data_IF_167391782336
#
_entry.id   IF_167391782336
#
_cell.length_a   1.000
_cell.length_b   1.000
_cell.length_c   1.000
_cell.angle_alpha   90.00
_cell.angle_beta   90.00
_cell.angle_gamma   90.00
#
_symmetry.space_group_name_H-M   'P 1'
#
loop_
_entity.id
_entity.type
_entity.pdbx_description
1 polymer ?
#
# COMPACT_ATOMS: atom_id res chain seq x y z
N UNK A 1 -5.21 32.34 -7.10
CA UNK A 1 -4.48 30.97 -6.28
C UNK A 1 -3.23 31.54 -6.12
N UNK A 2 -2.59 31.07 -4.88
CA UNK A 2 -1.43 30.39 -4.78
C UNK A 2 -0.63 29.57 -5.01
N UNK A 3 0.64 29.20 -5.12
CA UNK A 3 1.27 28.15 -5.85
C UNK A 3 0.74 26.83 -4.64
N UNK A 4 0.34 26.74 -3.93
CA UNK A 4 -0.16 25.14 -3.12
C UNK A 4 -1.37 24.97 -3.51
N UNK A 5 -2.73 25.63 -3.68
CA UNK A 5 -3.67 25.57 -4.49
C UNK A 5 -3.55 25.06 -5.86
N UNK A 6 -2.68 25.96 -6.42
CA UNK A 6 -2.22 25.53 -7.99
C UNK A 6 -2.22 24.04 -8.54
N UNK A 7 -0.81 23.49 -7.04
CA UNK A 7 -0.19 22.28 -7.52
C UNK A 7 -1.29 21.06 -7.36
N UNK A 8 -2.54 21.24 -6.43
CA UNK A 8 -2.90 20.46 -6.17
C UNK A 8 -4.44 20.23 -6.98
N UNK A 9 -4.31 21.10 -7.73
CA UNK A 9 -5.38 21.14 -9.31
C UNK A 9 -4.50 21.05 -10.24
N UNK A 10 -3.35 20.77 -10.64
CA UNK A 10 -2.52 20.21 -12.09
C UNK A 10 -3.02 19.18 -12.31
N UNK A 11 -3.44 18.35 -11.84
CA UNK A 11 -3.27 16.66 -11.83
C UNK A 11 -4.79 16.89 -12.78
N UNK A 12 -5.75 17.11 -11.80
CA UNK A 12 -7.64 17.44 -12.45
C UNK A 12 -7.53 18.22 -13.87
N UNK A 13 -6.67 19.14 -13.70
CA UNK A 13 -6.30 20.45 -14.97
C UNK A 13 -6.00 19.35 -16.40
N UNK A 14 -5.12 18.90 -15.89
CA UNK A 14 -4.16 17.76 -17.22
C UNK A 14 -5.00 16.63 -17.44
N UNK A 15 -6.58 16.33 -16.83
CA UNK A 15 -7.02 15.08 -17.40
C UNK A 15 -8.45 15.67 -18.00
N UNK A 16 -8.44 17.12 -17.60
CA UNK A 16 -9.34 18.37 -18.38
C UNK A 16 -10.99 17.70 -17.56
N UNK A 17 -10.93 17.43 -15.67
CA UNK A 17 -11.83 17.55 -15.05
C UNK A 17 -12.32 18.33 -14.31
N UNK A 18 -11.20 19.65 -14.86
CA UNK A 18 -11.87 21.15 -13.66
C UNK A 18 -12.75 21.64 -13.77
N UNK A 19 -13.82 22.36 -13.10
CA UNK A 19 -14.99 22.92 -13.73
C UNK A 19 -14.62 24.18 -14.18
N UNK A 20 -15.24 24.70 -15.04
CA UNK A 20 -15.22 26.03 -15.80
C UNK A 20 -13.62 27.23 -15.11
N UNK A 21 -14.80 27.65 -14.12
CA UNK A 21 -14.09 28.93 -13.19
C UNK A 21 -12.95 28.27 -12.39
N UNK A 22 -12.64 27.17 -11.90
CA UNK A 22 -11.06 26.89 -11.43
C UNK A 22 -10.58 26.67 -12.72
N UNK A 23 -10.50 26.16 -13.65
CA UNK A 23 -9.57 26.07 -14.90
C UNK A 23 -9.11 27.29 -15.32
N UNK A 24 -9.93 28.64 -15.15
CA UNK A 24 -9.32 29.78 -15.36
C UNK A 24 -8.92 30.38 -14.83
N UNK A 25 -9.11 30.55 -13.64
CA UNK A 25 -8.02 31.06 -12.15
C UNK A 25 -6.77 29.99 -12.24
N UNK A 26 -6.75 28.91 -12.92
CA UNK A 26 -5.86 28.08 -12.52
C UNK A 26 -4.61 28.40 -14.09
N UNK A 27 -5.20 28.53 -15.29
CA UNK A 27 -4.46 29.18 -16.30
C UNK A 27 -4.05 30.67 -16.09
N UNK A 28 -4.52 31.34 -15.52
CA UNK A 28 -3.78 32.39 -15.31
C UNK A 28 -2.96 32.17 -14.18
N UNK A 29 -2.91 31.54 -12.89
CA UNK A 29 -1.50 31.30 -12.67
C UNK A 29 -0.55 30.94 -13.15
N UNK A 30 -0.84 30.24 -13.90
CA UNK A 30 0.31 29.06 -15.02
C UNK A 30 0.37 29.93 -15.75
N UNK A 31 0.26 31.25 -16.39
CA UNK A 31 0.69 32.11 -16.69
C UNK A 31 1.81 33.08 -16.30
N UNK A 32 1.66 32.92 -15.02
CA UNK A 32 2.49 33.82 -13.94
C UNK A 32 3.36 32.85 -13.38
N UNK A 33 3.31 31.58 -12.71
CA UNK A 33 4.64 31.29 -12.19
C UNK A 33 5.20 30.09 -13.20
N UNK A 34 5.93 30.27 -13.56
CA UNK A 34 6.98 29.11 -14.34
C UNK A 34 7.36 27.87 -13.44
N UNK A 35 7.07 27.84 -12.25
CA UNK A 35 7.52 26.58 -11.49
C UNK A 35 6.16 25.86 -11.55
N UNK A 36 4.80 26.39 -11.12
CA UNK A 36 3.82 25.56 -11.06
C UNK A 36 3.54 24.75 -13.33
N UNK A 37 4.19 25.85 -13.90
CA UNK A 37 4.19 25.51 -15.76
C UNK A 37 4.99 23.93 -15.53
N UNK A 38 6.24 24.52 -15.35
CA UNK A 38 6.94 23.14 -15.22
C UNK A 38 6.47 21.88 -15.10
N UNK A 39 5.91 21.89 -13.58
CA UNK A 39 5.20 20.85 -12.86
C UNK A 39 4.07 20.16 -13.52
N UNK A 40 3.38 21.31 -14.34
CA UNK A 40 2.24 20.48 -15.26
C UNK A 40 2.44 20.06 -16.38
N UNK A 41 3.93 20.38 -16.58
CA UNK A 41 4.75 19.55 -18.02
C UNK A 41 5.21 18.35 -17.98
N UNK A 42 5.49 17.90 -16.44
CA UNK A 42 5.61 16.46 -15.83
C UNK A 42 4.56 15.13 -16.06
N UNK A 43 3.72 15.83 -15.95
CA UNK A 43 2.59 15.10 -16.10
C UNK A 43 2.46 14.65 -17.63
N UNK A 44 2.65 15.51 -18.92
CA UNK A 44 2.69 15.60 -19.67
C UNK A 44 3.71 14.70 -20.65
N UNK A 45 5.01 14.47 -19.71
CA UNK A 45 5.99 13.68 -19.95
C UNK A 45 6.04 12.56 -19.24
N UNK A 46 5.38 12.18 -18.36
CA UNK A 46 5.04 10.52 -17.94
C UNK A 46 3.82 10.12 -18.67
N UNK A 47 2.94 10.87 -19.22
CA UNK A 47 1.91 10.57 -20.19
C UNK A 47 2.72 10.01 -21.58
N UNK A 48 3.50 10.58 -22.48
CA UNK A 48 3.99 10.55 -23.30
C UNK A 48 4.73 9.23 -23.44
N UNK A 49 5.77 8.65 -22.04
CA UNK A 49 6.36 7.54 -21.58
C UNK A 49 5.43 6.19 -21.08
N UNK A 50 4.28 6.70 -21.14
CA UNK A 50 3.02 5.35 -21.34
C UNK A 50 3.03 5.23 -22.33
N UNK A 51 2.44 6.22 -23.39
CA UNK A 51 1.69 5.99 -24.53
C UNK A 51 3.14 5.01 -25.04
N UNK A 52 4.29 5.53 -25.12
CA UNK A 52 5.11 4.74 -25.82
C UNK A 52 5.37 3.51 -25.42
N UNK A 53 5.24 2.86 -24.42
CA UNK A 53 4.65 1.01 -24.06
C UNK A 53 4.10 0.24 -25.19
N UNK A 54 4.03 -0.39 -25.81
CA UNK A 54 3.88 -1.64 -26.44
C UNK A 54 2.27 -1.95 -25.22
N UNK A 55 1.22 -1.40 -25.85
CA UNK A 55 -0.08 -2.04 -25.41
C UNK A 55 -0.54 -3.22 -25.84
N UNK A 56 -0.27 -3.97 -24.37
CA UNK A 56 -0.60 -5.38 -24.26
C UNK A 56 -1.85 -5.83 -25.33
N UNK A 57 -2.39 -6.77 -25.78
CA UNK A 57 -3.72 -7.13 -26.61
C UNK A 57 -4.71 -7.97 -25.73
N UNK A 58 -5.56 -7.32 -24.99
CA UNK A 58 -6.55 -7.66 -24.40
C UNK A 58 -6.79 -9.32 -24.67
N UNK A 59 -7.13 -10.38 -23.57
CA UNK A 59 -7.69 -11.72 -24.22
C UNK A 59 -9.13 -11.22 -24.50
N UNK A 60 -9.34 -12.12 -25.26
CA UNK A 60 -10.59 -12.63 -26.06
C UNK A 60 -11.74 -12.61 -24.88
N UNK A 61 -12.52 -11.81 -25.36
CA UNK A 61 -13.90 -12.49 -24.03
C UNK A 61 -13.44 -11.77 -22.72
N UNK A 62 -12.93 -10.55 -22.50
CA UNK A 62 -12.34 -10.12 -21.12
C UNK A 62 -13.64 -9.03 -20.70
N UNK A 63 -13.86 -8.13 -21.39
CA UNK A 63 -15.39 -7.72 -21.68
C UNK A 63 -16.24 -8.34 -21.17
N UNK A 64 -16.64 -9.66 -21.57
CA UNK A 64 -17.89 -10.45 -21.49
C UNK A 64 -17.67 -10.99 -20.18
N UNK A 65 -16.49 -10.96 -19.55
CA UNK A 65 -16.45 -11.59 -18.29
C UNK A 65 -16.50 -9.95 -17.35
N UNK A 66 -15.99 -9.38 -17.49
CA UNK A 66 -16.48 -7.99 -17.02
C UNK A 66 -17.87 -7.90 -16.73
N UNK A 67 -18.05 -7.78 -17.67
CA UNK A 67 -20.09 -7.54 -18.04
C UNK A 67 -20.47 -8.74 -16.95
N UNK A 68 -20.24 -9.98 -16.88
CA UNK A 68 -21.03 -11.04 -16.19
C UNK A 68 -20.76 -10.74 -14.65
N UNK A 69 -19.92 -10.37 -14.26
CA UNK A 69 -19.36 -9.88 -13.40
C UNK A 69 -20.21 -8.44 -12.87
N UNK A 70 -20.51 -8.10 -13.19
CA UNK A 70 -21.08 -6.42 -13.14
C UNK A 70 -22.83 -6.95 -13.30
N UNK A 71 -23.28 -8.05 -14.15
CA UNK A 71 -24.76 -8.01 -14.11
C UNK A 71 -25.17 -8.98 -12.73
N UNK A 72 -23.95 -10.10 -11.91
CA UNK A 72 -24.04 -10.86 -11.15
C UNK A 72 -24.62 -9.97 -9.76
N UNK A 73 -24.41 -8.87 -9.33
CA UNK A 73 -24.42 -7.97 -8.58
C UNK A 73 -26.04 -7.18 -8.64
N UNK A 74 -26.55 -7.25 -9.99
CA UNK A 74 -27.60 -6.34 -10.09
C UNK A 74 -29.42 -7.25 -9.98
N UNK A 75 -29.31 -8.20 -9.25
CA UNK A 75 -30.52 -8.67 -8.83
C UNK A 75 -31.13 -7.67 -8.14
N UNK A 76 -31.54 -6.51 -8.58
CA UNK A 76 -32.94 -5.53 -8.85
C UNK A 76 -34.01 -6.53 -9.16
N UNK A 77 -34.74 -7.17 -7.19
CA UNK A 77 -36.02 -7.53 -7.28
C UNK A 77 -36.80 -6.29 -8.14
N UNK A 78 -38.14 -6.80 -8.50
CA UNK A 78 -39.12 -5.78 -9.12
C UNK A 78 -40.42 -5.66 -8.45
N UNK A 79 -40.07 -4.44 -7.61
CA UNK A 79 -41.40 -4.23 -6.48
C UNK A 79 -42.10 -4.26 -7.33
N UNK A 80 -43.67 -5.11 -7.37
CA UNK A 80 -44.66 -5.19 -7.18
C UNK A 80 -45.58 -3.65 -6.35
N UNK A 81 -45.71 -2.94 -6.87
CA UNK A 81 -46.72 -2.28 -6.47
C UNK A 81 -48.20 -2.11 -6.40
N UNK A 82 -49.26 -2.87 -5.27
CA UNK A 82 -50.29 -2.33 -5.16
C UNK A 82 -51.01 -1.35 -5.14
N UNK A 83 -51.97 -1.21 -6.09
CA UNK A 83 -52.60 0.04 -6.28
C UNK A 83 -53.47 0.22 -4.91
N UNK A 84 -53.93 1.19 -4.29
CA UNK A 84 -54.89 1.59 -3.35
C UNK A 84 -55.42 3.00 -3.08
N UNK A 85 -56.26 2.89 -2.70
CA UNK A 85 -57.45 4.13 -3.23
C UNK A 85 -56.85 5.40 -2.04
N UNK A 86 -56.94 6.70 -2.67
CA UNK A 86 -56.39 7.82 -1.83
C UNK A 86 -57.27 8.53 -1.31
N UNK A 87 -58.12 8.36 -0.32
CA UNK A 87 -58.63 9.59 0.42
C UNK A 87 -58.60 10.13 1.78
N UNK A 88 -57.33 9.51 2.53
CA UNK A 88 -58.09 9.59 3.81
C UNK A 88 -56.67 9.63 4.81
N UNK A 89 -55.65 9.42 3.82
CA UNK A 89 -53.88 9.75 4.09
C UNK A 89 -53.21 10.92 4.33
N UNK A 90 -53.86 12.03 4.35
CA UNK A 90 -53.37 13.21 4.01
C UNK A 90 -52.74 13.92 5.17
N UNK A 91 -53.02 13.19 6.14
CA UNK A 91 -53.07 13.99 7.79
C UNK A 91 -51.74 13.62 8.39
N UNK A 92 -51.55 12.52 7.74
CA UNK A 92 -50.42 11.63 9.06
C UNK A 92 -48.87 12.12 8.40
N UNK A 93 -48.67 12.37 6.93
CA UNK A 93 -47.76 12.42 6.12
C UNK A 93 -46.18 13.53 6.52
N UNK A 94 -46.96 14.62 7.11
CA UNK A 94 -46.11 15.88 7.89
C UNK A 94 -45.15 15.48 8.27
N UNK A 95 -44.66 14.42 9.44
CA UNK A 95 -44.14 14.06 10.43
C UNK A 95 -43.10 13.14 9.93
N UNK A 96 -43.36 11.96 9.30
CA UNK A 96 -42.64 10.91 8.84
C UNK A 96 -41.40 11.28 7.78
N UNK A 97 -41.86 12.64 7.04
CA UNK A 97 -40.83 12.81 5.77
C UNK A 97 -39.88 13.65 6.46
N UNK A 98 -39.71 14.74 7.67
CA UNK A 98 -38.86 15.28 8.23
C UNK A 98 -37.89 14.28 8.90
N UNK A 99 -38.36 12.80 9.50
CA UNK A 99 -37.59 12.41 9.93
C UNK A 99 -36.64 11.20 8.69
N UNK A 100 -37.43 10.80 7.63
CA UNK A 100 -36.63 10.02 6.49
C UNK A 100 -35.73 11.39 5.94
N UNK A 101 -36.05 12.90 5.92
CA UNK A 101 -34.49 13.76 5.33
C UNK A 101 -33.91 13.51 6.10
N UNK A 102 -33.73 13.96 7.80
CA UNK A 102 -33.10 13.84 8.83
C UNK A 102 -31.92 12.40 8.81
N UNK A 103 -32.65 11.41 8.75
CA UNK A 103 -32.07 10.33 8.56
C UNK A 103 -31.64 9.86 7.28
N UNK A 104 -31.95 10.38 6.54
CA UNK A 104 -31.57 10.68 5.09
C UNK A 104 -30.33 11.14 4.94
N UNK A 105 -29.88 12.22 4.95
CA UNK A 105 -29.26 13.44 5.33
C UNK A 105 -28.32 13.02 6.33
N UNK A 106 -28.50 12.83 7.59
CA UNK A 106 -27.64 11.71 8.61
C UNK A 106 -27.32 10.74 7.78
N UNK A 107 -27.57 9.86 7.46
CA UNK A 107 -26.75 8.51 6.72
C UNK A 107 -25.77 9.48 5.42
N UNK A 108 -26.37 10.05 4.63
CA UNK A 108 -25.76 10.50 3.76
C UNK A 108 -24.41 11.65 4.19
N UNK A 109 -24.92 12.39 5.16
CA UNK A 109 -23.66 13.13 5.93
C UNK A 109 -22.66 12.32 6.67
N UNK A 110 -23.38 11.02 7.35
CA UNK A 110 -22.40 10.08 7.73
C UNK A 110 -21.69 9.26 6.46
N UNK A 111 -21.71 9.07 5.70
CA UNK A 111 -21.47 8.30 4.14
C UNK A 111 -20.24 9.59 3.54
N UNK A 112 -20.30 10.89 3.62
CA UNK A 112 -19.73 11.55 2.90
C UNK A 112 -18.72 12.69 4.13
N UNK A 113 -18.84 12.22 5.25
CA UNK A 113 -18.03 13.48 6.31
C UNK A 113 -17.56 11.28 7.03
N UNK A 114 -18.22 10.59 7.48
CA UNK A 114 -17.05 9.33 8.19
C UNK A 114 -16.74 8.35 6.85
N UNK A 115 -17.13 8.57 5.43
CA UNK A 115 -16.44 7.46 4.60
C UNK A 115 -15.03 7.64 4.03
N UNK A 116 -14.43 9.00 4.63
CA UNK A 116 -13.28 9.15 4.14
C UNK A 116 -12.09 9.55 4.72
N UNK A 117 -12.16 9.61 6.28
CA UNK A 117 -11.37 10.22 7.01
C UNK A 117 -10.21 8.91 8.19
N UNK A 118 -10.78 7.47 8.45
CA UNK A 118 -10.50 6.73 8.91
C UNK A 118 -9.03 5.95 8.41
N UNK A 119 -8.99 5.96 6.91
CA UNK A 119 -8.13 5.64 6.38
C UNK A 119 -6.58 6.79 5.87
N UNK A 120 -7.36 7.69 5.80
CA UNK A 120 -6.26 9.26 5.71
C UNK A 120 -5.70 9.21 6.95
N UNK A 121 -6.10 9.18 8.02
CA UNK A 121 -5.71 9.31 9.75
C UNK A 121 -4.42 8.28 9.68
N UNK A 122 -4.77 7.22 9.74
CA UNK A 122 -4.04 6.01 9.29
C UNK A 122 -2.49 6.24 8.24
N UNK A 123 -2.70 6.78 7.36
CA UNK A 123 -1.60 7.19 6.61
C UNK A 123 -0.95 7.88 7.04
N UNK A 124 -1.17 9.30 7.73
CA UNK A 124 -1.31 10.39 8.31
C UNK A 124 -0.07 9.93 9.37
N UNK A 125 -0.45 9.27 10.09
CA UNK A 125 0.28 8.64 11.44
C UNK A 125 1.45 7.22 11.08
N UNK A 126 1.21 6.80 10.44
CA UNK A 126 2.77 5.97 9.75
C UNK A 126 3.46 6.59 8.94
N UNK A 127 2.91 8.20 8.23
CA UNK A 127 4.03 9.00 7.67
C UNK A 127 4.62 9.73 8.34
N UNK A 128 4.50 9.92 9.39
CA UNK A 128 4.85 10.56 10.85
C UNK A 128 5.79 9.79 11.53
N UNK A 129 5.09 8.71 12.01
CA UNK A 129 6.11 7.73 12.67
C UNK A 129 7.40 6.87 12.11
N UNK A 130 7.00 6.85 10.37
CA UNK A 130 8.07 6.76 9.44
C UNK A 130 9.01 7.56 9.70
N UNK A 131 9.10 9.03 9.43
CA UNK A 131 9.77 10.26 9.87
C UNK A 131 10.71 10.51 11.40
N UNK A 132 9.44 10.23 12.14
CA UNK A 132 10.10 9.95 13.76
C UNK A 132 11.49 9.02 14.19
N UNK A 133 10.53 8.07 13.43
CA UNK A 133 11.17 6.71 14.04
C UNK A 133 13.28 6.70 13.70
N UNK A 134 13.68 7.61 12.38
CA UNK A 134 14.64 8.08 12.55
C UNK A 134 15.28 8.44 13.08
N UNK A 135 14.51 9.67 13.71
CA UNK A 135 15.24 10.57 14.73
C UNK A 135 15.55 10.36 15.73
N UNK A 136 14.19 9.09 16.45
CA UNK A 136 14.08 8.49 17.70
C UNK A 136 13.21 7.38 17.59
N UNK A 137 13.84 6.39 17.12
CA UNK A 137 13.22 4.99 17.61
C UNK A 137 12.03 4.92 18.48
N UNK A 138 12.55 5.14 19.54
CA UNK A 138 11.80 5.33 21.23
C UNK A 138 10.47 6.02 20.93
N UNK A 139 11.10 7.33 21.13
CA UNK A 139 9.78 8.50 20.88
C UNK A 139 8.88 8.34 19.73
N UNK A 140 9.35 7.19 18.54
CA UNK A 140 8.83 7.07 17.65
C UNK A 140 7.50 6.41 17.87
N UNK A 141 7.99 4.47 18.63
CA UNK A 141 7.03 4.24 18.45
C UNK A 141 6.47 4.30 20.00
N UNK A 142 6.91 5.24 20.87
CA UNK A 142 6.18 5.73 22.01
C UNK A 142 4.61 6.62 21.76
N UNK A 143 4.64 7.32 20.55
CA UNK A 143 3.79 7.85 20.08
C UNK A 143 2.65 6.81 19.03
N UNK A 144 3.53 6.13 18.48
CA UNK A 144 2.61 5.14 17.98
C UNK A 144 1.44 4.20 18.87
N UNK A 145 2.33 3.97 20.03
CA UNK A 145 1.50 3.32 21.23
C UNK A 145 0.87 4.11 21.91
N UNK A 146 0.62 5.46 22.14
CA UNK A 146 -0.31 6.18 22.94
C UNK A 146 -1.23 6.18 21.76
N UNK A 147 -0.83 6.49 20.48
CA UNK A 147 -2.11 6.53 19.55
C UNK A 147 -3.13 5.79 19.06
N UNK A 148 -2.53 4.59 19.27
CA UNK A 148 -2.91 2.87 18.80
C UNK A 148 -3.51 1.93 20.30
N UNK A 149 -3.55 2.94 21.67
CA UNK A 149 -3.77 2.07 22.65
C UNK A 149 -2.77 0.84 23.35
N UNK A 150 -1.32 0.87 22.51
CA UNK A 150 -0.96 -0.48 22.10
C UNK A 150 -0.28 -0.98 23.68
N UNK A 151 -0.37 -2.06 23.78
CA UNK A 151 -0.49 -2.59 24.92
C UNK A 151 1.11 -3.92 24.91
N UNK A 152 2.02 -3.55 25.95
CA UNK A 152 3.25 -4.27 26.07
C UNK A 152 2.83 -5.86 26.28
N UNK A 153 3.12 -6.70 25.36
CA UNK A 153 3.13 -8.16 25.64
C UNK A 153 3.60 -9.15 25.60
N UNK A 154 3.66 -10.33 26.53
CA UNK A 154 4.72 -11.86 26.09
C UNK A 154 4.60 -12.36 24.71
N UNK A 155 4.93 -13.31 24.00
CA UNK A 155 5.27 -13.27 22.81
C UNK A 155 4.25 -14.54 23.28
N UNK A 156 3.59 -15.23 24.21
CA UNK A 156 2.10 -16.02 24.51
C UNK A 156 1.19 -15.23 24.51
N UNK A 157 1.31 -14.04 25.02
CA UNK A 157 0.30 -13.02 25.04
C UNK A 157 -0.61 -12.79 23.59
N UNK A 158 0.51 -12.28 23.14
CA UNK A 158 0.44 -12.13 21.41
C UNK A 158 0.05 -12.94 20.69
N UNK A 159 0.49 -14.27 21.18
CA UNK A 159 -0.18 -15.32 20.48
C UNK A 159 -1.47 -15.45 20.57
N UNK A 160 -1.75 -15.52 21.99
CA UNK A 160 -3.08 -15.55 22.45
C UNK A 160 -4.13 -14.64 21.75
N UNK A 161 -3.68 -13.74 21.73
CA UNK A 161 -4.58 -11.99 21.07
C UNK A 161 -4.39 -12.47 19.63
N UNK A 162 -3.73 -12.35 19.17
CA UNK A 162 -3.71 -12.98 17.42
C UNK A 162 -4.37 -13.69 16.62
N UNK A 163 -4.36 -14.77 17.57
CA UNK A 163 -4.52 -16.10 16.87
C UNK A 163 -3.41 -16.89 16.23
N UNK A 164 -2.58 -16.31 16.24
CA UNK A 164 -1.46 -17.10 15.73
C UNK A 164 0.18 -16.42 16.23
N UNK A 165 1.40 -16.91 15.96
CA UNK A 165 2.58 -16.85 16.34
C UNK A 165 3.39 -15.78 15.51
N UNK A 166 4.04 -14.41 16.07
CA UNK A 166 3.91 -13.57 15.43
C UNK A 166 5.29 -13.72 14.60
N UNK A 167 6.17 -13.84 13.68
CA UNK A 167 7.04 -13.82 12.80
C UNK A 167 8.26 -14.03 13.31
N UNK A 168 8.39 -12.89 14.36
CA UNK A 168 10.05 -12.81 15.07
C UNK A 168 9.73 -13.59 16.24
N UNK A 169 9.07 -15.02 16.09
CA UNK A 169 9.57 -15.44 16.90
C UNK A 169 9.87 -17.24 16.15
N UNK A 170 10.22 -17.31 14.76
CA UNK A 170 11.03 -17.45 14.02
C UNK A 170 12.20 -17.45 14.38
N UNK A 171 12.44 -16.24 14.26
CA UNK A 171 13.98 -15.87 14.39
C UNK A 171 14.47 -14.52 14.19
N UNK A 172 15.35 -14.15 14.23
CA UNK A 172 15.78 -12.94 14.19
C UNK A 172 17.85 -13.19 13.04
N UNK A 173 18.02 -12.25 12.11
CA UNK A 173 19.15 -12.27 12.33
C UNK A 173 20.42 -12.30 13.76
N UNK A 174 21.63 -12.82 13.75
CA UNK A 174 22.58 -12.90 15.06
C UNK A 174 22.30 -11.44 15.48
N UNK A 175 22.69 -10.31 14.92
CA UNK A 175 22.91 -9.02 15.49
C UNK A 175 21.69 -8.31 16.38
N UNK A 176 20.70 -9.26 15.86
CA UNK A 176 19.36 -8.31 16.55
C UNK A 176 19.04 -9.52 17.92
N UNK A 177 18.28 -8.74 18.58
CA UNK A 177 17.76 -9.49 19.74
C UNK A 177 15.96 -8.68 19.67
N UNK A 178 14.85 -9.55 20.07
CA UNK A 178 13.83 -8.94 20.76
C UNK A 178 13.66 -8.49 21.73
N UNK A 179 13.00 -6.61 22.00
CA UNK A 179 13.30 -5.68 22.83
C UNK A 179 11.97 -5.87 23.93
N UNK A 180 10.94 -5.56 22.51
CA UNK A 180 9.53 -5.83 23.41
C UNK A 180 8.46 -5.99 22.07
N UNK A 181 7.56 -6.58 22.50
CA UNK A 181 6.23 -6.94 21.93
C UNK A 181 5.05 -5.98 21.84
N UNK A 182 4.39 -5.36 21.39
CA UNK A 182 3.02 -4.35 21.26
C UNK A 182 2.09 -5.08 20.36
N UNK A 183 0.53 -5.52 20.94
CA UNK A 183 -0.51 -5.17 20.45
C UNK A 183 -0.81 -4.03 20.35
N UNK A 184 -1.63 -3.48 18.91
CA UNK A 184 -1.99 -2.50 18.65
C UNK A 184 -3.34 -2.69 18.34
N UNK A 185 -4.44 -1.41 18.89
CA UNK A 185 -5.84 -1.55 17.95
C UNK A 185 -6.02 -0.16 17.13
N UNK A 186 -5.49 -1.51 15.79
CA UNK A 186 -5.75 0.02 14.69
C UNK A 186 -7.01 -0.13 14.61
N UNK A 187 -7.68 0.79 13.86
CA UNK A 187 -9.16 0.72 13.29
C UNK A 187 -9.43 -0.07 12.05
N UNK A 188 -8.04 -0.64 11.52
CA UNK A 188 -8.65 -1.60 10.56
C UNK A 188 -8.46 -3.13 11.01
N UNK A 189 -7.34 -3.13 12.03
CA UNK A 189 -6.97 -4.53 12.26
C UNK A 189 -6.67 -4.58 13.50
N UNK A 190 -5.78 -5.55 14.43
CA UNK A 190 -5.14 -5.85 15.62
C UNK A 190 -3.91 -5.82 14.70
N UNK A 191 -3.01 -5.21 15.03
CA UNK A 191 -1.54 -5.29 14.65
C UNK A 191 -1.02 -5.33 15.65
N UNK A 192 0.37 -6.43 15.49
CA UNK A 192 1.60 -6.68 16.30
C UNK A 192 3.00 -5.36 16.13
N UNK A 193 3.41 -4.98 16.90
CA UNK A 193 4.57 -4.09 16.33
C UNK A 193 5.62 -4.84 17.42
N UNK A 194 7.09 -5.20 16.64
CA UNK A 194 8.02 -5.78 17.66
C UNK A 194 9.64 -5.20 17.27
N UNK A 195 9.77 -4.61 18.53
CA UNK A 195 10.61 -3.71 18.48
C UNK A 195 12.16 -4.38 18.47
N UNK A 196 13.44 -4.60 17.58
CA UNK A 196 14.17 -5.17 17.71
C UNK A 196 15.41 -4.43 17.81
N UNK A 197 16.35 -4.95 18.77
CA UNK A 197 17.74 -3.96 18.93
C UNK A 197 18.83 -4.72 19.05
N UNK A 198 19.92 -4.40 18.13
CA UNK A 198 21.21 -4.84 18.10
C UNK A 198 21.96 -4.47 18.88
N UNK A 199 23.26 -4.58 19.65
CA UNK A 199 23.71 -4.28 20.93
C UNK A 199 24.95 -3.12 20.67
N UNK A 200 24.75 -2.60 19.36
CA UNK A 200 25.02 -1.20 18.73
C UNK A 200 24.20 -0.06 19.07
N UNK A 201 23.00 -0.41 19.25
CA UNK A 201 22.02 0.33 19.85
C UNK A 201 21.25 0.73 18.20
N UNK A 202 21.52 -0.32 17.09
CA UNK A 202 20.26 -0.05 16.08
C UNK A 202 19.34 -0.67 16.15
N UNK A 203 17.96 0.11 15.76
CA UNK A 203 17.40 -0.76 15.74
C UNK A 203 15.96 -0.68 14.76
N UNK A 204 15.17 -1.83 14.85
CA UNK A 204 14.33 -1.93 13.82
C UNK A 204 13.17 -2.14 13.82
N UNK A 205 11.87 -2.03 13.58
CA UNK A 205 10.79 -2.38 13.93
C UNK A 205 9.78 -3.11 12.99
N UNK A 206 9.58 -4.16 13.31
CA UNK A 206 8.42 -4.99 12.70
C UNK A 206 7.18 -5.12 12.91
N UNK A 207 6.10 -4.33 12.09
CA UNK A 207 4.74 -4.76 11.83
C UNK A 207 4.25 -6.03 11.31
N UNK A 208 2.93 -6.64 12.24
CA UNK A 208 2.52 -7.97 11.17
C UNK A 208 0.72 -7.15 11.61
N UNK A 209 -0.04 -7.65 10.37
CA UNK A 209 -1.27 -7.58 10.19
C UNK A 209 -2.20 -8.12 8.95
N UNK A 210 -3.14 -8.60 8.98
CA UNK A 210 -3.73 -9.54 8.28
C UNK A 210 -4.18 -9.00 6.67
N UNK A 211 -4.85 -7.37 7.07
CA UNK A 211 -5.42 -6.35 6.11
C UNK A 211 -4.35 -5.83 5.25
N UNK A 212 -4.04 -6.05 3.94
CA UNK A 212 -3.27 -5.26 3.06
C UNK A 212 -3.34 -3.96 3.38
N UNK A 213 -2.41 -3.06 3.62
CA UNK A 213 -2.28 -1.83 3.76
C UNK A 213 -1.47 -0.60 2.81
N UNK A 214 -1.99 -0.58 1.45
CA UNK A 214 -0.90 -0.09 0.40
C UNK A 214 -0.74 1.58 1.02
N UNK A 215 -1.03 1.39 2.72
CA UNK A 215 -0.91 3.36 2.92
C UNK A 215 -0.03 3.37 3.85
N UNK A 216 1.25 2.44 4.29
CA UNK A 216 2.21 2.66 5.28
C UNK A 216 3.26 3.44 4.57
N UNK A 217 3.43 3.57 3.58
CA UNK A 217 3.92 4.21 3.07
C UNK A 217 3.94 5.76 2.64
N UNK A 218 2.59 6.16 2.81
CA UNK A 218 1.81 7.48 2.67
C UNK A 218 1.84 7.71 0.90
N UNK A 219 2.39 8.85 0.79
CA UNK A 219 2.60 9.54 -0.80
C UNK A 219 3.87 8.87 -1.26
N UNK A 220 4.72 8.34 -0.26
CA UNK A 220 6.23 8.04 -1.03
C UNK A 220 6.52 7.22 -2.23
N UNK A 221 6.85 7.53 -2.69
CA UNK A 221 7.43 6.73 -4.30
C UNK A 221 8.01 5.28 -3.08
N UNK A 222 7.19 4.30 -3.82
CA UNK A 222 7.73 2.77 -2.99
C UNK A 222 8.48 2.62 -4.85
N UNK A 223 9.52 1.46 -4.91
CA UNK A 223 9.89 0.06 -5.34
C UNK A 223 9.97 -0.90 -5.54
N UNK A 224 9.00 -1.93 -5.87
CA UNK A 224 9.16 -3.10 -6.30
C UNK A 224 10.20 -3.77 -6.25
N UNK A 225 10.42 -4.88 -5.80
CA UNK A 225 11.79 -5.55 -6.13
C UNK A 225 11.41 -6.81 -5.48
N UNK A 226 12.12 -7.59 -5.47
CA UNK A 226 12.47 -9.35 -5.14
C UNK A 226 13.54 -9.12 -3.94
N UNK A 227 12.95 -9.33 -2.79
CA UNK A 227 13.78 -10.05 -1.57
C UNK A 227 13.64 -10.85 -1.22
N UNK A 228 14.66 -11.76 -1.54
CA UNK A 228 15.00 -13.29 -0.76
C UNK A 228 13.73 -14.25 -1.53
N UNK A 229 13.48 -14.00 -3.10
CA UNK A 229 11.98 -14.33 -3.91
C UNK A 229 10.56 -13.91 -3.27
N UNK A 230 11.04 -12.87 -2.15
CA UNK A 230 9.24 -12.20 -1.73
C UNK A 230 9.31 -10.63 -3.12
N UNK A 231 8.08 -10.59 -3.30
CA UNK A 231 7.95 -9.30 -3.90
C UNK A 231 7.65 -8.35 -2.52
N UNK A 232 8.48 -7.82 -2.91
CA UNK A 232 8.61 -6.54 -1.85
C UNK A 232 8.34 -5.15 -2.05
N UNK A 233 7.49 -4.11 -1.62
CA UNK A 233 7.29 -2.76 -2.09
C UNK A 233 8.36 -2.35 -1.07
N UNK A 234 9.16 -1.19 -1.80
CA UNK A 234 10.68 -0.61 -0.54
C UNK A 234 9.95 0.83 -1.21
N UNK A 235 10.63 1.55 0.14
CA UNK A 235 10.81 2.78 0.62
C UNK A 235 12.05 3.48 1.44
N UNK A 236 13.06 4.00 0.80
CA UNK A 236 14.18 4.89 1.22
C UNK A 236 13.43 6.33 2.16
N UNK A 237 13.96 6.29 3.19
CA UNK A 237 13.68 7.14 4.34
C UNK A 237 14.81 7.40 5.06
N UNK A 238 15.51 8.66 4.53
CA UNK A 238 16.90 9.33 5.14
C UNK A 238 17.99 8.31 5.25
N UNK A 239 18.54 7.68 4.27
CA UNK A 239 19.51 6.55 4.45
C UNK A 239 18.92 5.20 4.97
N UNK A 240 17.80 4.35 5.84
CA UNK A 240 17.19 3.71 6.22
C UNK A 240 16.13 3.52 5.27
N UNK A 241 15.81 1.89 5.01
CA UNK A 241 14.52 1.62 4.43
C UNK A 241 13.49 0.85 5.27
N UNK A 242 12.14 1.22 4.56
CA UNK A 242 10.76 0.55 5.15
C UNK A 242 10.84 -0.53 4.00
N UNK A 243 10.38 -1.51 4.57
CA UNK A 243 9.71 -2.53 3.33
C UNK A 243 8.49 -3.23 3.84
N UNK A 244 7.76 -3.43 2.65
CA UNK A 244 6.73 -4.46 3.08
C UNK A 244 6.56 -5.50 2.16
N UNK A 245 6.23 -6.67 2.35
CA UNK A 245 5.99 -8.29 1.86
C UNK A 245 4.89 -8.50 2.44
N UNK A 246 4.05 -9.83 1.70
CA UNK A 246 3.12 -10.64 1.94
C UNK A 246 3.89 -11.75 2.48
N UNK A 247 3.35 -12.41 3.62
CA UNK A 247 4.07 -13.90 4.25
C UNK A 247 2.73 -14.22 4.64
N UNK A 248 2.30 -15.71 4.11
CA UNK A 248 0.69 -16.47 3.70
C UNK A 248 -0.12 -15.13 3.84
N UNK A 249 -1.22 -15.57 4.60
CA UNK A 249 -2.42 -14.45 4.72
C UNK A 249 -2.16 -12.92 5.89
N UNK A 250 -1.06 -12.37 6.05
CA UNK A 250 -0.59 -11.35 6.77
C UNK A 250 0.40 -10.76 5.78
N UNK A 251 0.89 -9.50 6.18
CA UNK A 251 1.60 -8.28 5.55
C UNK A 251 2.61 -8.01 6.86
N UNK A 252 4.00 -8.37 6.40
CA UNK A 252 4.84 -7.54 7.12
C UNK A 252 5.86 -6.52 6.43
N UNK A 253 5.88 -5.19 7.54
CA UNK A 253 6.42 -4.25 7.37
C UNK A 253 7.43 -4.06 8.07
N UNK A 254 8.68 -3.72 7.54
CA UNK A 254 10.03 -4.01 8.73
C UNK A 254 10.42 -2.24 8.45
N UNK A 255 10.81 -1.23 9.62
CA UNK A 255 10.93 0.05 9.26
C UNK A 255 12.37 -0.11 9.74
N UNK A 256 13.47 0.88 9.59
CA UNK A 256 14.95 0.98 10.06
C UNK A 256 16.03 -0.06 9.33
N UNK A 257 15.79 -0.91 8.28
CA UNK A 257 16.50 -2.03 7.76
C UNK A 257 17.45 -0.96 7.43
N UNK A 258 18.71 -1.30 7.14
CA UNK A 258 19.96 -0.27 6.74
C UNK A 258 19.91 -0.41 4.77
N UNK A 259 20.31 -1.35 4.85
CA UNK A 259 20.45 -1.68 3.08
C UNK A 259 19.27 -3.05 2.79
N UNK A 260 19.05 -3.50 1.44
CA UNK A 260 18.78 -4.68 0.91
C UNK A 260 19.16 -5.60 1.37
N UNK A 261 20.40 -6.06 2.08
CA UNK A 261 20.82 -7.37 1.96
C UNK A 261 20.15 -7.44 3.17
N UNK A 262 20.09 -6.47 4.28
CA UNK A 262 20.02 -6.78 6.00
C UNK A 262 18.57 -7.14 5.61
N UNK A 263 18.02 -6.52 4.82
CA UNK A 263 16.34 -6.55 4.41
C UNK A 263 15.99 -8.39 4.17
N UNK A 264 17.16 -8.81 3.40
CA UNK A 264 16.92 -10.11 2.67
C UNK A 264 17.25 -11.42 4.02
N UNK A 265 18.19 -10.94 4.83
CA UNK A 265 18.62 -11.27 5.95
C UNK A 265 17.41 -11.56 6.82
N UNK A 266 16.44 -10.30 6.87
CA UNK A 266 15.73 -10.38 8.06
C UNK A 266 14.38 -11.01 7.42
N UNK A 267 14.28 -11.21 6.02
CA UNK A 267 13.28 -11.83 5.19
C UNK A 267 13.23 -13.70 5.44
N UNK A 268 14.83 -13.73 5.21
CA UNK A 268 15.34 -15.62 5.54
C UNK A 268 15.11 -15.52 6.99
N UNK A 269 15.23 -14.98 8.26
CA UNK A 269 15.08 -15.67 9.59
C UNK A 269 13.83 -14.95 10.03
N UNK A 270 13.04 -14.49 9.00
CA UNK A 270 11.29 -14.33 9.90
C UNK A 270 10.44 -15.55 8.73
N UNK A 271 10.88 -15.91 8.13
CA UNK A 271 10.03 -16.98 7.31
C UNK A 271 10.22 -18.21 8.81
N UNK A 272 8.76 -18.73 8.21
CA UNK A 272 8.61 -20.29 9.00
C UNK A 272 9.19 -21.33 8.30
N UNK A 273 9.42 -22.31 8.78
CA UNK A 273 10.53 -23.49 8.50
C UNK A 273 10.07 -24.33 7.57
N UNK A 274 8.35 -24.20 7.93
CA UNK A 274 7.17 -25.03 6.60
C UNK A 274 7.23 -24.41 5.57
N UNK A 275 7.98 -23.15 5.68
CA UNK A 275 7.32 -22.76 3.91
C UNK A 275 8.60 -23.17 3.09
N UNK A 276 9.85 -23.32 3.33
CA UNK A 276 10.93 -24.01 2.76
C UNK A 276 10.47 -25.48 2.04
N UNK A 277 9.44 -25.75 2.18
CA UNK A 277 9.80 -27.35 2.04
C UNK A 277 8.54 -27.16 0.28
N UNK A 278 9.29 -26.31 -0.24
CA UNK A 278 8.54 -27.04 -1.83
C UNK A 278 9.54 -26.74 -3.17
N UNK A 279 10.60 -27.06 -2.15
CA UNK A 279 12.14 -27.29 -3.10
C UNK A 279 12.52 -28.63 -2.91
N UNK A 280 11.89 -30.45 -3.39
CA UNK A 280 12.48 -31.37 -3.45
C UNK A 280 12.21 -32.64 -4.45
N UNK A 281 12.63 -31.76 -6.05
CA UNK A 281 12.86 -33.18 -6.64
C UNK A 281 13.95 -33.02 -7.40
N UNK A 282 14.58 -33.77 -6.61
CA UNK A 282 16.23 -34.02 -7.49
C UNK A 282 16.38 -35.42 -7.21
N UNK A 283 16.05 -36.09 -8.10
CA UNK A 283 16.64 -37.25 -8.77
C UNK A 283 16.26 -37.79 -10.47
N UNK A 284 17.60 -37.90 -10.93
CA UNK A 284 18.82 -38.05 -11.29
C UNK A 284 18.99 -38.28 -12.78
N UNK A 285 19.87 -37.42 -13.15
CA UNK A 285 20.41 -37.76 -14.35
C UNK A 285 22.31 -36.86 -14.08
N UNK A 286 22.72 -37.34 -14.06
CA UNK A 286 24.50 -37.21 -14.12
C UNK A 286 24.27 -36.70 -15.67
N UNK A 287 25.54 -36.06 -15.99
CA UNK A 287 26.23 -35.55 -17.38
C UNK A 287 25.89 -34.05 -17.72
N UNK A 288 26.08 -33.38 -17.69
CA UNK A 288 27.03 -31.88 -18.40
C UNK A 288 27.22 -30.94 -17.93
N UNK A 289 28.32 -31.54 -16.66
CA UNK A 289 29.21 -30.18 -16.56
C UNK A 289 30.06 -29.50 -17.80
N UNK A 290 30.11 -28.92 -19.17
CA UNK A 290 30.59 -28.40 -19.77
C UNK A 290 30.05 -27.48 -20.58
N UNK A 291 28.68 -27.16 -20.95
CA UNK A 291 28.16 -26.28 -21.53
C UNK A 291 27.80 -25.23 -21.83
N UNK A 292 28.03 -23.99 -20.44
CA UNK A 292 27.80 -22.94 -20.36
C UNK A 292 29.03 -21.88 -20.28
N UNK A 293 30.02 -22.59 -20.75
CA UNK A 293 31.69 -21.31 -20.43
C UNK A 293 31.78 -21.18 -21.85
N UNK A 294 31.28 -22.10 -22.85
CA UNK A 294 31.21 -21.32 -24.24
C UNK A 294 30.66 -20.26 -25.01
N UNK A 295 29.50 -19.93 -24.11
CA UNK A 295 28.43 -18.74 -25.25
C UNK A 295 28.62 -17.45 -24.74
N UNK A 296 29.61 -17.43 -23.85
CA UNK A 296 30.40 -16.16 -23.37
C UNK A 296 31.22 -15.13 -24.20
N UNK A 297 32.05 -15.85 -25.22
CA UNK A 297 32.83 -15.65 -26.23
C UNK A 297 32.57 -15.33 -27.49
N UNK A 298 31.79 -14.80 -27.84
CA UNK A 298 30.89 -15.10 -29.53
C UNK A 298 30.51 -13.85 -29.61
N UNK A 299 30.36 -12.75 -28.57
CA UNK A 299 29.62 -11.19 -28.50
C UNK A 299 30.81 -9.91 -28.83
N UNK A 300 32.28 -10.40 -28.66
CA UNK A 300 32.80 -9.31 -28.22
C UNK A 300 34.07 -9.34 -30.00
N UNK A 301 33.57 -10.23 -31.11
CA UNK A 301 33.80 -10.26 -32.24
C UNK A 301 33.24 -10.00 -33.31
N UNK A 302 32.29 -8.95 -33.20
CA UNK A 302 31.43 -8.46 -34.46
C UNK A 302 31.03 -7.09 -34.67
N UNK A 303 32.38 -6.24 -34.06
CA UNK A 303 31.87 -4.90 -34.06
C UNK A 303 33.40 -4.17 -34.34
N UNK A 304 33.94 -4.90 -34.84
CA UNK A 304 35.39 -4.39 -35.32
C UNK A 304 35.59 -4.34 -36.94
N UNK A 305 34.55 -4.47 -38.00
CA UNK A 305 35.13 -4.69 -39.49
C UNK A 305 33.88 -3.84 -40.34
N UNK A 306 33.47 -2.55 -39.65
CA UNK A 306 32.41 -2.22 -40.23
C UNK A 306 33.09 -0.25 -40.39
N UNK A 307 34.58 -0.47 -40.51
CA UNK A 307 34.99 0.92 -40.78
C UNK A 307 36.28 1.00 -41.57
N UNK A 308 35.83 0.95 -42.81
CA UNK A 308 36.01 1.39 -44.41
C UNK A 308 35.59 1.27 -45.42
#
# INVERSE_FOLDING_TARGET
>A
MDCQEARELLSAYFDGELPSERRQSLESHLRECAACEQELAQFGAISDLVHGLDAPIPPVGIWEQIESGLDDDMLVQPVVRPRVNTSVLSRFVAIAAAIVVVVGIGVLVNQVWYGGDEHGHLAADFAEYLEAFQKNPTDAHESLVSTYQGEAVTMDEATKKLGYRPAVANGLPERYSLDTVYVLKMPCCTCVQSICKADDGTTFALFEHETDQPIWFGNRPSIRASCFGKSCDIVQIDGLLAASWQMNRRHLTVVGARDLAELEDLIRSLQDDLSSGTTQDVHNSGHASHSWQRRAQRVVALTASDGR
#
